data_IF_508092106237
#
_entry.id   IF_508092106237
#
_cell.length_a   1.000
_cell.length_b   1.000
_cell.length_c   1.000
_cell.angle_alpha   90.00
_cell.angle_beta   90.00
_cell.angle_gamma   90.00
#
_symmetry.space_group_name_H-M   'P 1'
#
loop_
_entity.id
_entity.type
_entity.pdbx_description
1 polymer ?
#
# COMPACT_ATOMS: atom_id res chain seq x y z
N UNK A 1 -35.86 -85.47 -9.73
CA UNK A 1 -36.22 -84.25 -9.51
C UNK A 1 -36.89 -83.42 -10.60
N UNK A 2 -37.44 -82.65 -10.22
CA UNK A 2 -38.09 -81.26 -11.52
C UNK A 2 -37.83 -81.78 -13.14
N UNK A 3 -38.71 -82.37 -13.87
CA UNK A 3 -39.86 -81.43 -14.58
C UNK A 3 -38.95 -80.29 -15.96
N UNK A 4 -39.56 -80.89 -16.99
CA UNK A 4 -40.41 -81.07 -17.84
C UNK A 4 -40.12 -79.74 -18.97
N UNK A 5 -39.83 -79.80 -20.28
CA UNK A 5 -40.36 -80.23 -21.50
C UNK A 5 -41.84 -79.35 -21.20
N UNK A 6 -42.32 -78.77 -22.50
CA UNK A 6 -42.04 -79.31 -24.06
C UNK A 6 -42.30 -78.05 -25.19
N UNK A 7 -42.14 -77.57 -25.99
CA UNK A 7 -42.71 -77.87 -27.09
C UNK A 7 -44.08 -77.15 -27.61
N UNK A 8 -44.84 -76.47 -28.07
CA UNK A 8 -44.40 -76.56 -29.66
C UNK A 8 -45.06 -74.87 -30.48
N UNK A 9 -44.90 -75.07 -31.54
CA UNK A 9 -45.94 -73.86 -33.01
C UNK A 9 -47.14 -74.01 -32.65
N UNK A 10 -47.46 -73.24 -33.29
CA UNK A 10 -48.38 -73.42 -34.64
C UNK A 10 -48.69 -71.78 -35.18
N UNK A 11 -48.88 -71.48 -36.36
CA UNK A 11 -49.29 -70.46 -37.08
C UNK A 11 -50.59 -70.25 -37.42
N UNK A 12 -51.35 -68.65 -37.80
CA UNK A 12 -52.30 -68.89 -38.98
C UNK A 12 -53.36 -67.22 -38.62
N UNK A 13 -53.40 -66.27 -39.32
CA UNK A 13 -53.27 -66.22 -40.62
C UNK A 13 -54.54 -64.78 -40.91
N UNK A 14 -53.81 -64.62 -41.77
CA UNK A 14 -54.11 -62.60 -42.67
C UNK A 14 -55.25 -62.35 -42.78
N UNK A 15 -55.81 -61.00 -41.80
CA UNK A 15 -57.00 -60.12 -42.88
C UNK A 15 -56.10 -59.03 -43.68
N UNK A 16 -56.62 -58.49 -44.89
CA UNK A 16 -55.94 -57.57 -45.11
C UNK A 16 -57.45 -56.10 -45.18
N UNK A 17 -57.01 -55.26 -44.45
CA UNK A 17 -58.05 -54.04 -44.95
C UNK A 17 -56.75 -52.64 -44.75
N UNK A 18 -56.75 -52.33 -46.28
CA UNK A 18 -56.70 -50.69 -46.85
C UNK A 18 -56.26 -49.44 -45.80
N UNK A 19 -55.02 -48.61 -46.49
CA UNK A 19 -54.68 -47.47 -46.63
C UNK A 19 -55.29 -46.29 -45.77
N UNK A 20 -54.74 -45.84 -44.67
CA UNK A 20 -54.30 -44.23 -45.33
C UNK A 20 -53.52 -43.51 -44.25
N UNK A 21 -52.13 -43.08 -44.62
CA UNK A 21 -52.12 -42.15 -43.40
C UNK A 21 -50.67 -42.31 -43.72
N UNK A 22 -49.33 -42.25 -44.49
CA UNK A 22 -48.28 -41.40 -44.80
C UNK A 22 -48.25 -40.30 -43.51
N UNK A 23 -47.40 -40.93 -42.52
CA UNK A 23 -46.62 -39.28 -41.68
C UNK A 23 -45.35 -40.17 -41.36
N UNK A 24 -44.01 -39.46 -42.07
CA UNK A 24 -42.88 -39.49 -41.14
C UNK A 24 -42.54 -40.96 -40.38
N UNK A 25 -41.57 -41.99 -40.71
CA UNK A 25 -40.33 -42.31 -40.20
C UNK A 25 -39.91 -41.73 -40.01
N UNK A 26 -40.18 -40.67 -38.57
CA UNK A 26 -39.02 -40.84 -37.59
C UNK A 26 -38.54 -41.74 -37.31
N UNK A 27 -37.38 -42.15 -37.81
CA UNK A 27 -35.93 -42.57 -36.88
C UNK A 27 -35.97 -41.78 -36.15
N UNK A 28 -36.38 -42.32 -34.80
CA UNK A 28 -36.37 -41.96 -33.60
C UNK A 28 -35.14 -42.73 -33.50
N UNK A 29 -33.46 -41.71 -33.63
CA UNK A 29 -32.50 -42.54 -33.37
C UNK A 29 -32.45 -42.42 -31.83
N UNK A 30 -32.96 -43.83 -31.53
CA UNK A 30 -32.88 -44.13 -30.21
C UNK A 30 -31.21 -43.92 -29.65
N UNK A 31 -30.28 -43.50 -29.33
CA UNK A 31 -28.98 -42.71 -28.93
C UNK A 31 -29.14 -44.00 -27.83
N UNK A 32 -28.84 -45.07 -28.03
CA UNK A 32 -27.69 -46.70 -27.01
C UNK A 32 -26.72 -45.83 -26.10
N UNK A 33 -26.81 -46.51 -24.85
CA UNK A 33 -25.95 -46.30 -23.90
C UNK A 33 -24.77 -45.86 -24.61
N UNK A 34 -24.03 -46.92 -24.69
CA UNK A 34 -22.55 -46.54 -25.92
C UNK A 34 -22.52 -45.51 -26.65
N UNK A 35 -23.57 -44.66 -27.35
CA UNK A 35 -23.37 -43.28 -28.32
C UNK A 35 -23.43 -42.34 -27.31
N UNK A 36 -24.29 -42.43 -25.94
CA UNK A 36 -24.22 -41.25 -24.95
C UNK A 36 -22.89 -40.64 -24.67
N UNK A 37 -21.64 -41.81 -24.77
CA UNK A 37 -20.10 -41.66 -24.39
C UNK A 37 -19.54 -40.61 -25.33
N UNK A 38 -20.17 -40.83 -26.88
CA UNK A 38 -19.96 -39.78 -28.19
C UNK A 38 -20.23 -38.54 -28.19
N UNK A 39 -20.93 -38.14 -27.08
CA UNK A 39 -21.31 -37.07 -26.78
C UNK A 39 -21.48 -36.57 -25.39
N UNK A 40 -19.73 -36.82 -24.92
CA UNK A 40 -19.09 -36.62 -24.05
C UNK A 40 -18.83 -34.83 -24.13
N UNK A 41 -19.64 -33.73 -24.27
CA UNK A 41 -19.39 -32.62 -24.67
C UNK A 41 -19.71 -31.73 -23.26
N UNK A 42 -18.22 -31.87 -22.86
CA UNK A 42 -17.90 -30.89 -21.54
C UNK A 42 -17.65 -29.92 -21.51
N UNK A 43 -18.86 -29.22 -20.52
CA UNK A 43 -19.17 -27.63 -20.54
C UNK A 43 -17.72 -26.68 -20.88
N UNK A 44 -17.85 -25.45 -21.07
CA UNK A 44 -16.79 -24.57 -21.55
C UNK A 44 -17.18 -23.65 -20.81
N UNK A 45 -15.91 -22.65 -20.63
CA UNK A 45 -16.08 -21.34 -19.92
C UNK A 45 -16.30 -20.18 -21.34
N UNK A 46 -17.65 -19.93 -20.93
CA UNK A 46 -18.00 -18.13 -21.73
C UNK A 46 -16.58 -17.55 -22.22
N UNK A 47 -16.13 -16.58 -22.96
CA UNK A 47 -15.44 -16.20 -24.05
C UNK A 47 -14.43 -14.58 -22.99
N UNK A 48 -15.23 -15.03 -21.95
CA UNK A 48 -14.42 -13.70 -21.23
C UNK A 48 -14.25 -14.21 -19.50
N UNK A 49 -14.65 -15.45 -19.47
CA UNK A 49 -14.26 -15.67 -18.19
C UNK A 49 -12.67 -15.57 -17.49
N UNK A 50 -12.04 -15.32 -16.50
CA UNK A 50 -11.00 -15.25 -16.09
C UNK A 50 -11.15 -15.81 -14.90
N UNK A 51 -10.87 -16.84 -14.50
CA UNK A 51 -10.79 -17.94 -12.96
C UNK A 51 -9.66 -17.29 -12.77
N UNK A 52 -8.48 -17.12 -12.60
CA UNK A 52 -7.63 -16.66 -11.69
C UNK A 52 -8.67 -15.37 -10.75
N UNK A 53 -9.14 -14.64 -11.40
CA UNK A 53 -9.96 -13.47 -10.90
C UNK A 53 -10.93 -13.65 -10.06
N UNK A 54 -11.67 -15.15 -10.00
CA UNK A 54 -13.38 -15.65 -9.38
C UNK A 54 -12.58 -16.61 -8.29
N UNK A 55 -13.40 -16.63 -7.21
CA UNK A 55 -13.32 -17.62 -5.97
C UNK A 55 -14.05 -18.99 -6.56
N UNK A 56 -13.37 -19.68 -5.96
CA UNK A 56 -14.08 -21.06 -6.64
C UNK A 56 -15.87 -20.79 -6.06
N UNK A 57 -15.39 -20.46 -4.79
CA UNK A 57 -16.70 -20.39 -4.14
C UNK A 57 -17.84 -19.75 -4.72
N UNK A 58 -17.31 -18.06 -5.70
CA UNK A 58 -18.10 -17.35 -6.46
C UNK A 58 -18.77 -18.02 -7.66
N UNK A 59 -17.59 -19.12 -7.86
CA UNK A 59 -17.87 -19.43 -9.48
C UNK A 59 -19.03 -20.62 -9.30
N UNK A 60 -19.06 -21.44 -7.90
CA UNK A 60 -20.43 -22.36 -8.10
C UNK A 60 -21.25 -21.54 -8.01
N UNK A 61 -21.72 -20.36 -7.03
CA UNK A 61 -22.94 -19.50 -6.88
C UNK A 61 -23.42 -19.07 -8.16
N UNK A 62 -22.57 -18.83 -9.22
CA UNK A 62 -23.13 -17.99 -10.55
C UNK A 62 -22.91 -19.00 -11.46
N UNK A 63 -22.51 -20.50 -11.24
CA UNK A 63 -22.06 -21.07 -12.72
C UNK A 63 -22.93 -20.96 -13.54
N UNK A 64 -23.94 -20.85 -14.34
CA UNK A 64 -24.88 -20.36 -15.26
C UNK A 64 -24.17 -19.19 -15.77
N UNK A 65 -23.55 -18.61 -15.24
CA UNK A 65 -23.17 -17.19 -16.02
C UNK A 65 -21.80 -17.33 -16.47
N UNK A 66 -20.95 -18.31 -16.05
CA UNK A 66 -19.19 -18.53 -16.14
C UNK A 66 -19.26 -19.73 -17.09
N UNK A 67 -20.28 -20.65 -17.57
CA UNK A 67 -20.18 -22.03 -18.16
C UNK A 67 -21.04 -21.37 -19.34
N UNK A 68 -21.15 -22.37 -20.55
CA UNK A 68 -21.69 -22.31 -21.85
C UNK A 68 -22.01 -23.81 -21.43
N UNK A 69 -23.28 -24.49 -21.58
CA UNK A 69 -23.70 -25.67 -21.77
C UNK A 69 -23.95 -25.83 -22.79
N UNK A 70 -23.40 -27.28 -23.58
CA UNK A 70 -23.36 -27.61 -25.01
C UNK A 70 -25.13 -27.49 -25.35
N UNK A 71 -25.09 -27.35 -26.61
CA UNK A 71 -26.39 -27.55 -26.98
C UNK A 71 -26.42 -28.81 -28.15
N UNK A 72 -27.84 -29.60 -28.13
CA UNK A 72 -27.77 -30.71 -28.95
C UNK A 72 -29.79 -30.62 -28.88
N UNK A 73 -30.10 -31.19 -30.25
CA UNK A 73 -31.44 -31.39 -30.46
C UNK A 73 -32.06 -32.50 -29.68
N UNK A 74 -31.56 -33.74 -29.78
CA UNK A 74 -31.90 -34.80 -28.82
C UNK A 74 -31.89 -35.17 -27.41
N UNK A 75 -30.54 -33.83 -26.58
CA UNK A 75 -29.77 -34.66 -25.22
C UNK A 75 -30.10 -33.41 -24.66
N UNK A 76 -30.26 -33.19 -23.27
CA UNK A 76 -30.78 -32.45 -22.62
C UNK A 76 -29.47 -32.38 -21.62
N UNK A 77 -28.59 -31.18 -21.24
CA UNK A 77 -27.96 -30.89 -20.46
C UNK A 77 -27.88 -29.92 -19.08
N UNK A 78 -27.83 -30.76 -17.74
CA UNK A 78 -28.06 -29.82 -16.81
C UNK A 78 -26.57 -30.21 -15.70
N UNK A 79 -26.36 -28.76 -15.18
CA UNK A 79 -25.71 -28.82 -14.15
C UNK A 79 -26.06 -29.45 -12.80
N UNK A 80 -25.61 -30.62 -12.46
CA UNK A 80 -26.32 -31.96 -11.26
C UNK A 80 -25.74 -30.97 -10.20
N UNK A 81 -24.26 -30.48 -10.13
CA UNK A 81 -23.95 -29.99 -8.80
C UNK A 81 -22.59 -29.20 -9.39
N UNK A 82 -22.37 -28.57 -8.83
CA UNK A 82 -20.76 -28.34 -8.53
C UNK A 82 -19.58 -27.89 -6.83
N UNK A 83 -18.73 -28.42 -6.81
CA UNK A 83 -18.32 -28.45 -5.41
C UNK A 83 -16.46 -27.65 -5.55
N UNK A 84 -16.37 -27.23 -4.27
CA UNK A 84 -14.77 -27.35 -4.40
C UNK A 84 -14.33 -28.25 -4.26
N UNK A 85 -13.05 -28.61 -5.00
CA UNK A 85 -12.49 -29.75 -4.89
C UNK A 85 -11.99 -30.24 -3.66
N UNK A 86 -11.86 -30.54 -2.77
CA UNK A 86 -11.08 -30.98 -1.76
C UNK A 86 -10.04 -31.23 -1.48
N UNK A 87 -9.16 -31.75 -2.36
CA UNK A 87 -7.99 -31.81 -2.42
C UNK A 87 -7.13 -30.16 -3.32
N UNK A 88 -7.69 -29.43 -3.86
CA UNK A 88 -7.26 -28.29 -4.47
C UNK A 88 -8.65 -27.04 -3.96
N UNK A 89 -8.31 -26.29 -3.01
CA UNK A 89 -9.35 -25.21 -2.97
C UNK A 89 -9.60 -24.34 -3.74
N UNK A 90 -8.38 -24.10 -4.71
CA UNK A 90 -8.65 -23.44 -5.98
C UNK A 90 -9.12 -23.77 -7.46
N UNK A 91 -9.71 -25.15 -7.09
CA UNK A 91 -11.04 -25.76 -8.31
C UNK A 91 -11.62 -26.11 -7.87
N UNK A 92 -12.50 -26.46 -8.97
CA UNK A 92 -14.42 -26.59 -8.37
C UNK A 92 -14.29 -28.08 -9.61
N UNK A 93 -14.85 -29.04 -8.84
CA UNK A 93 -15.76 -30.30 -9.69
C UNK A 93 -16.70 -29.79 -10.05
N UNK A 94 -17.35 -29.88 -11.60
CA UNK A 94 -18.86 -30.03 -11.84
C UNK A 94 -19.35 -30.95 -12.18
N UNK A 95 -20.49 -31.50 -11.71
CA UNK A 95 -20.85 -33.07 -12.70
C UNK A 95 -21.81 -32.44 -12.95
N UNK A 96 -21.95 -32.52 -14.57
CA UNK A 96 -23.05 -32.61 -15.51
C UNK A 96 -23.66 -34.24 -16.11
N UNK A 97 -24.80 -33.47 -15.90
CA UNK A 97 -25.99 -34.93 -16.02
C UNK A 97 -25.95 -34.17 -17.65
N UNK A 98 -26.16 -35.43 -18.39
CA UNK A 98 -26.97 -36.02 -19.94
C UNK A 98 -27.84 -36.53 -20.17
N UNK A 99 -28.70 -36.22 -21.03
CA UNK A 99 -30.28 -37.10 -20.43
C UNK A 99 -30.92 -37.31 -22.20
N UNK A 100 -31.38 -38.25 -22.21
CA UNK A 100 -32.20 -38.56 -23.48
C UNK A 100 -33.41 -39.47 -23.08
N UNK A 101 -34.37 -39.61 -23.77
CA UNK A 101 -35.57 -40.19 -23.14
C UNK A 101 -35.25 -41.77 -22.85
N UNK A 102 -34.55 -42.36 -22.58
CA UNK A 102 -34.27 -43.25 -22.37
C UNK A 102 -33.19 -44.00 -21.48
N UNK A 103 -32.27 -42.64 -21.47
CA UNK A 103 -30.80 -42.78 -20.57
C UNK A 103 -30.15 -41.63 -20.31
N UNK A 104 -29.40 -41.59 -18.65
CA UNK A 104 -28.89 -40.82 -18.03
C UNK A 104 -27.50 -41.01 -17.71
N UNK A 105 -26.54 -40.23 -18.18
CA UNK A 105 -25.25 -40.02 -17.63
C UNK A 105 -24.86 -38.89 -17.24
N UNK A 106 -23.37 -39.32 -16.05
CA UNK A 106 -23.24 -38.09 -15.41
C UNK A 106 -21.44 -38.14 -15.68
N UNK A 107 -21.14 -36.60 -16.29
CA UNK A 107 -19.81 -36.48 -16.28
C UNK A 107 -19.24 -35.83 -15.44
N UNK A 108 -17.86 -35.33 -15.07
CA UNK A 108 -17.14 -34.67 -14.31
C UNK A 108 -15.88 -33.87 -15.37
N UNK A 109 -16.24 -32.42 -14.72
CA UNK A 109 -14.95 -31.86 -15.02
C UNK A 109 -15.17 -30.90 -13.93
N UNK A 110 -13.46 -30.82 -14.14
CA UNK A 110 -12.59 -30.12 -13.26
C UNK A 110 -12.24 -28.61 -13.72
N UNK A 111 -12.66 -27.32 -13.43
CA UNK A 111 -12.27 -26.39 -13.55
C UNK A 111 -10.92 -25.84 -12.51
N UNK A 112 -9.80 -25.65 -13.07
CA UNK A 112 -8.58 -25.26 -12.13
C UNK A 112 -8.09 -23.75 -12.27
N UNK A 113 -7.42 -23.55 -11.61
CA UNK A 113 -6.80 -21.71 -11.32
C UNK A 113 -7.82 -20.95 -11.40
N UNK A 114 -8.30 -21.05 -10.47
CA UNK A 114 -9.45 -19.94 -9.64
C UNK A 114 -8.44 -19.22 -8.93
N UNK A 115 -8.88 -17.92 -8.46
CA UNK A 115 -8.16 -16.83 -7.57
C UNK A 115 -8.11 -17.92 -6.36
N UNK A 116 -6.98 -17.73 -5.78
CA UNK A 116 -6.35 -18.12 -4.38
C UNK A 116 -7.19 -17.93 -3.39
N UNK A 117 -7.57 -18.86 -2.84
CA UNK A 117 -8.74 -18.79 -1.70
C UNK A 117 -8.18 -17.99 -0.18
N UNK A 118 -6.58 -18.48 0.03
CA UNK A 118 -5.60 -18.28 1.61
C UNK A 118 -5.65 -16.58 1.05
N UNK A 119 -4.99 -16.53 -0.39
CA UNK A 119 -4.37 -15.26 -0.62
C UNK A 119 -5.99 -14.15 -0.98
N UNK A 120 -6.74 -14.57 -0.81
CA UNK A 120 -8.21 -13.13 -1.13
C UNK A 120 -8.61 -13.18 1.00
N UNK A 121 -7.80 -14.47 1.83
CA UNK A 121 -8.05 -13.97 2.90
C UNK A 121 -7.55 -13.05 3.44
N UNK A 122 -6.23 -13.32 3.39
CA UNK A 122 -4.80 -12.16 3.80
C UNK A 122 -4.77 -11.15 3.39
N UNK A 123 -5.52 -11.09 2.08
CA UNK A 123 -5.91 -9.52 1.45
C UNK A 123 -7.03 -8.82 2.05
N UNK A 124 -8.23 -9.55 2.56
CA UNK A 124 -8.98 -8.86 3.22
C UNK A 124 -8.19 -8.87 4.33
N UNK A 125 -7.93 -9.61 5.09
CA UNK A 125 -7.44 -9.29 6.73
C UNK A 125 -6.46 -7.96 6.65
N UNK A 126 -5.65 -7.82 5.66
CA UNK A 126 -5.13 -6.84 5.57
C UNK A 126 -5.60 -5.18 5.37
N UNK A 127 -6.78 -5.66 4.60
CA UNK A 127 -7.59 -4.56 4.39
C UNK A 127 -8.00 -3.99 5.64
N UNK A 128 -8.90 -4.58 6.22
CA UNK A 128 -9.32 -4.81 7.67
C UNK A 128 -8.42 -3.91 8.43
N UNK A 129 -7.12 -4.45 8.55
CA UNK A 129 -5.80 -3.87 8.95
C UNK A 129 -5.72 -2.57 9.34
N UNK A 130 -5.83 -1.99 7.61
CA UNK A 130 -5.44 -0.67 6.95
C UNK A 130 -6.91 0.04 7.15
N UNK A 131 -8.07 -0.28 7.32
CA UNK A 131 -9.10 0.74 7.71
C UNK A 131 -9.73 0.74 9.26
N UNK A 132 -8.70 -0.14 9.86
CA UNK A 132 -9.67 -0.23 11.73
C UNK A 132 -8.85 1.32 12.11
N UNK A 133 -10.26 1.76 12.44
CA UNK A 133 -9.80 3.28 13.23
C UNK A 133 -8.87 3.10 13.98
N UNK A 134 -8.32 2.11 15.02
CA UNK A 134 -7.52 1.98 16.04
C UNK A 134 -6.09 1.96 15.81
N UNK A 135 -6.17 1.73 14.61
CA UNK A 135 -4.78 1.41 13.59
C UNK A 135 -4.52 2.91 13.46
N UNK A 136 -5.39 3.88 12.94
CA UNK A 136 -4.94 5.13 12.09
C UNK A 136 -3.88 5.96 12.77
N UNK A 137 -3.62 6.09 14.03
CA UNK A 137 -2.69 6.35 14.86
C UNK A 137 -1.16 6.18 14.94
N UNK A 138 -1.05 4.74 14.24
CA UNK A 138 0.02 3.99 14.29
C UNK A 138 0.43 3.71 12.71
N UNK A 139 -0.38 3.66 11.92
CA UNK A 139 -0.26 3.57 10.56
C UNK A 139 0.53 4.99 9.99
N UNK A 140 0.28 5.88 10.48
CA UNK A 140 0.90 7.27 10.50
C UNK A 140 1.51 8.16 11.56
N UNK A 141 2.24 7.95 11.84
CA UNK A 141 2.61 8.39 13.14
C UNK A 141 2.96 9.83 12.96
N UNK A 142 4.52 9.97 12.47
CA UNK A 142 4.97 10.83 11.78
C UNK A 142 5.31 11.15 10.45
N UNK A 143 5.42 12.85 9.35
CA UNK A 143 5.94 12.87 7.85
C UNK A 143 7.00 13.38 8.44
N UNK A 144 8.21 13.11 8.12
CA UNK A 144 9.74 13.87 8.02
C UNK A 144 9.71 14.24 7.13
N UNK A 145 10.74 15.83 6.89
CA UNK A 145 11.18 15.94 5.76
C UNK A 145 12.44 15.94 5.89
N UNK A 146 13.21 14.58 4.48
CA UNK A 146 14.57 14.48 4.82
C UNK A 146 15.49 15.82 4.04
N UNK A 147 16.10 16.34 5.12
CA UNK A 147 17.37 17.36 4.64
C UNK A 147 16.81 18.40 3.96
N UNK A 148 15.84 18.59 4.54
CA UNK A 148 15.00 20.12 4.74
C UNK A 148 13.94 20.29 6.13
N UNK A 149 13.57 21.05 6.50
CA UNK A 149 12.87 21.21 7.75
C UNK A 149 11.22 22.12 7.08
N UNK A 150 10.13 21.99 7.78
CA UNK A 150 9.18 22.70 7.62
C UNK A 150 9.18 24.66 7.23
N UNK A 151 9.71 24.94 8.61
CA UNK A 151 10.64 26.02 8.77
C UNK A 151 11.08 26.81 7.55
N UNK A 152 11.73 26.01 6.53
CA UNK A 152 12.20 26.56 5.64
C UNK A 152 11.45 26.71 4.50
N UNK A 153 10.47 26.09 3.72
CA UNK A 153 9.85 26.19 2.85
C UNK A 153 8.62 26.61 2.76
N UNK A 154 8.08 27.33 1.58
CA UNK A 154 6.75 27.81 0.99
C UNK A 154 6.30 26.68 0.90
N UNK A 155 4.92 27.32 0.36
CA UNK A 155 4.08 26.36 -0.35
C UNK A 155 4.17 25.80 -1.90
N UNK A 156 4.80 26.82 -2.39
CA UNK A 156 5.54 26.37 -3.93
C UNK A 156 6.38 25.42 -3.57
N UNK A 157 7.56 25.75 -3.04
CA UNK A 157 8.89 24.70 -2.60
C UNK A 157 7.84 23.41 -1.67
N UNK A 158 6.86 22.83 -1.44
CA UNK A 158 6.49 22.22 -0.85
C UNK A 158 5.78 21.32 -1.71
N UNK A 159 5.15 21.80 -2.84
CA UNK A 159 4.43 21.24 -3.36
C UNK A 159 5.37 20.59 -5.02
N UNK A 160 6.82 20.68 -4.45
CA UNK A 160 7.93 20.40 -5.74
C UNK A 160 8.99 19.56 -5.26
N UNK A 161 8.48 19.05 -3.49
CA UNK A 161 8.93 17.72 -2.76
C UNK A 161 8.70 16.44 -3.28
N UNK A 162 9.34 15.86 -3.82
CA UNK A 162 9.66 14.43 -4.23
C UNK A 162 9.66 13.71 -3.29
N UNK A 163 9.38 12.13 -3.55
CA UNK A 163 8.87 11.17 -2.72
C UNK A 163 10.26 10.89 -1.74
N UNK A 164 11.49 11.26 -2.02
CA UNK A 164 12.87 10.93 -1.64
C UNK A 164 13.01 12.39 -0.28
N UNK A 165 12.29 12.89 -0.41
CA UNK A 165 12.23 14.23 0.37
C UNK A 165 11.30 14.11 1.51
N UNK A 166 10.39 12.81 1.08
CA UNK A 166 9.32 12.24 2.15
C UNK A 166 9.18 10.98 2.96
N UNK A 167 9.80 10.71 4.44
CA UNK A 167 10.25 10.19 5.43
C UNK A 167 8.65 10.06 6.11
N UNK A 168 8.25 8.56 6.11
CA UNK A 168 7.00 8.31 7.27
C UNK A 168 7.81 7.33 8.06
N UNK A 169 7.68 7.98 9.51
CA UNK A 169 8.18 7.43 10.50
C UNK A 169 7.55 5.99 10.76
N UNK A 170 7.44 4.87 10.80
CA UNK A 170 6.63 4.00 10.93
C UNK A 170 7.48 2.56 12.04
N UNK A 171 7.12 2.06 12.74
CA UNK A 171 7.43 0.87 13.79
C UNK A 171 7.41 -0.86 13.05
N UNK A 172 6.46 -0.40 12.18
CA UNK A 172 5.57 -1.48 11.46
C UNK A 172 6.39 -2.29 10.05
N UNK A 173 7.53 -2.98 9.90
CA UNK A 173 8.00 -3.65 8.69
C UNK A 173 7.13 -3.84 7.48
N UNK A 174 6.22 -4.25 7.81
CA UNK A 174 5.17 -5.32 6.93
C UNK A 174 4.34 -3.75 5.86
N UNK A 175 4.52 -2.54 6.51
CA UNK A 175 3.85 -1.84 5.63
C UNK A 175 4.88 -0.77 4.77
N UNK A 176 3.88 -0.79 3.38
CA UNK A 176 5.15 0.34 2.52
C UNK A 176 4.39 1.54 2.32
N UNK A 177 4.85 2.65 2.19
CA UNK A 177 4.22 3.65 2.17
C UNK A 177 5.07 4.50 0.45
N UNK A 178 4.42 5.20 -0.39
CA UNK A 178 4.65 5.62 -1.18
C UNK A 178 3.59 7.02 -1.21
N UNK A 179 4.33 8.23 -1.93
CA UNK A 179 3.58 9.45 -2.74
C UNK A 179 2.73 9.44 -3.11
N UNK A 180 1.89 9.84 -3.15
CA UNK A 180 0.78 10.20 -3.96
C UNK A 180 0.60 11.60 -5.04
N UNK A 181 0.54 12.63 -3.68
CA UNK A 181 0.63 13.81 -4.25
C UNK A 181 0.78 15.08 -2.92
N UNK A 182 1.35 15.52 -3.78
CA UNK A 182 1.02 16.82 -2.96
C UNK A 182 0.11 18.26 -3.34
N UNK A 183 -1.07 18.06 -2.78
CA UNK A 183 -1.69 19.84 -3.18
C UNK A 183 -1.78 21.00 -2.04
N UNK A 184 -2.32 21.96 -2.66
CA UNK A 184 -2.43 23.35 -1.79
C UNK A 184 -3.74 22.90 -0.87
N UNK A 185 -3.49 23.67 0.70
CA UNK A 185 -4.56 23.39 1.43
C UNK A 185 -5.62 24.18 1.27
N UNK A 186 -7.30 24.49 0.70
CA UNK A 186 -7.94 25.36 0.36
C UNK A 186 -7.93 25.82 1.63
N UNK A 187 -8.07 25.60 2.83
CA UNK A 187 -8.10 26.18 4.07
C UNK A 187 -7.74 26.88 4.52
N UNK A 188 -6.17 26.93 4.53
CA UNK A 188 -4.83 27.19 5.01
C UNK A 188 -3.89 27.98 4.03
N UNK A 189 -3.64 29.21 3.04
CA UNK A 189 -2.58 29.49 2.19
C UNK A 189 -1.11 28.83 2.35
N UNK A 190 -0.90 28.84 4.14
CA UNK A 190 0.25 28.13 4.25
C UNK A 190 0.74 27.23 4.80
N UNK A 191 -0.29 26.38 4.38
CA UNK A 191 -0.18 24.76 4.47
C UNK A 191 -0.39 23.62 2.85
N UNK A 192 -0.07 22.54 2.88
CA UNK A 192 0.26 21.70 1.97
C UNK A 192 -0.41 20.37 2.41
N UNK A 193 -1.83 19.49 1.60
CA UNK A 193 -1.84 18.35 1.92
C UNK A 193 -1.44 17.50 1.12
N UNK A 194 -0.54 16.43 2.22
CA UNK A 194 0.31 15.25 1.13
C UNK A 194 -0.38 14.10 1.71
N UNK A 195 -0.93 13.26 0.05
CA UNK A 195 -1.42 12.04 0.11
C UNK A 195 -0.43 10.95 0.03
N UNK A 196 -0.74 9.90 0.68
CA UNK A 196 0.15 8.74 1.08
C UNK A 196 -0.72 7.80 0.84
N UNK A 197 0.03 6.48 -0.18
CA UNK A 197 -0.62 5.43 -0.09
C UNK A 197 -0.10 4.83 0.82
N UNK A 198 -0.52 3.87 1.10
CA UNK A 198 0.06 2.97 2.63
C UNK A 198 -0.49 1.72 1.88
N UNK A 199 0.57 0.10 1.70
CA UNK A 199 0.37 -0.75 1.24
C UNK A 199 0.55 -1.87 2.72
N UNK A 200 -0.02 -2.66 2.50
CA UNK A 200 0.69 -4.13 3.30
C UNK A 200 0.31 -5.72 2.15
N UNK A 201 1.33 -6.21 2.82
CA UNK A 201 1.79 -7.38 1.52
C UNK A 201 1.90 -7.34 0.20
N UNK A 202 2.09 -8.46 -0.23
CA UNK A 202 2.34 -8.57 -1.28
C UNK A 202 1.64 -9.34 -2.61
N UNK A 203 1.96 -9.08 -4.15
CA UNK A 203 1.09 -9.57 -4.99
C UNK A 203 -0.62 -9.83 -5.04
N UNK A 204 -1.17 -10.83 -5.08
CA UNK A 204 -2.78 -11.29 -4.60
C UNK A 204 -2.69 -10.99 -3.13
N UNK A 205 -2.20 -10.28 -2.49
CA UNK A 205 -2.58 -10.55 -0.90
C UNK A 205 -2.23 -8.93 -0.55
N UNK A 206 -1.62 -7.99 -1.40
CA UNK A 206 -1.77 -6.60 -1.51
C UNK A 206 -3.30 -5.56 -0.90
N UNK A 207 -3.24 -5.02 0.31
CA UNK A 207 -4.03 -4.48 0.59
C UNK A 207 -3.14 -3.11 0.50
N UNK A 208 -4.59 -1.66 0.14
CA UNK A 208 -4.18 -0.79 0.12
C UNK A 208 -5.15 0.48 0.93
N UNK A 209 -4.12 1.57 1.12
CA UNK A 209 -5.03 2.94 1.82
C UNK A 209 -4.63 3.76 1.45
N UNK A 210 -5.34 4.68 1.49
CA UNK A 210 -4.65 6.24 1.14
C UNK A 210 -5.01 7.00 2.26
N UNK A 211 -3.82 7.97 2.53
CA UNK A 211 -4.11 8.69 4.42
C UNK A 211 -3.61 10.13 3.67
N UNK A 212 -3.92 10.79 4.03
CA UNK A 212 -3.82 12.62 4.07
C UNK A 212 -2.92 12.81 5.52
N UNK A 213 -2.11 13.83 5.08
CA UNK A 213 -1.60 14.66 6.84
C UNK A 213 -1.06 16.11 5.89
N UNK A 214 -1.80 16.91 6.98
CA UNK A 214 -1.33 18.37 6.70
C UNK A 214 0.46 18.93 7.29
N UNK A 215 1.06 19.81 6.15
CA UNK A 215 2.22 20.35 6.76
C UNK A 215 1.97 21.80 6.83
N UNK A 216 1.88 21.77 8.02
CA UNK A 216 1.27 23.59 8.15
C UNK A 216 2.51 24.22 8.58
N UNK A 217 1.96 26.07 8.69
CA UNK A 217 3.58 26.91 8.84
C UNK A 217 4.18 26.98 8.10
N UNK A 218 4.15 26.92 6.87
CA UNK A 218 4.73 27.55 5.55
C UNK A 218 4.99 28.58 5.60
N UNK A 219 6.46 28.84 5.14
CA UNK A 219 6.58 30.44 5.10
C UNK A 219 6.04 31.25 3.53
N UNK A 220 5.61 32.12 3.95
CA UNK A 220 5.01 33.09 2.86
C UNK A 220 6.19 33.36 2.37
N UNK A 221 6.04 34.28 1.01
CA UNK A 221 7.57 34.46 -0.23
C UNK A 221 8.52 35.53 0.83
N UNK A 222 7.46 36.46 1.20
CA UNK A 222 8.12 37.52 2.06
C UNK A 222 8.40 37.10 3.18
N UNK A 223 8.14 36.30 4.24
CA UNK A 223 8.85 35.84 5.18
C UNK A 223 10.28 34.77 4.89
N UNK A 224 10.20 34.20 3.89
CA UNK A 224 11.07 33.52 3.39
C UNK A 224 12.27 34.53 2.68
N UNK A 225 12.33 35.29 2.01
CA UNK A 225 13.15 36.59 1.93
C UNK A 225 13.06 37.67 2.83
N UNK A 226 12.54 37.37 3.70
CA UNK A 226 13.06 38.62 5.11
C UNK A 226 13.85 37.29 6.66
N UNK A 227 13.85 35.87 6.49
CA UNK A 227 14.67 35.00 7.17
C UNK A 227 15.84 34.79 6.09
N UNK A 228 15.89 34.92 4.88
CA UNK A 228 17.14 34.96 4.30
C UNK A 228 17.79 36.72 4.47
N UNK A 229 17.18 37.59 4.44
CA UNK A 229 18.03 38.69 4.77
C UNK A 229 18.49 38.90 6.08
N UNK A 230 18.30 38.21 7.46
CA UNK A 230 18.30 38.21 8.43
C UNK A 230 19.36 37.20 8.72
N UNK A 231 19.58 36.05 8.20
CA UNK A 231 20.47 35.09 8.18
C UNK A 231 21.80 35.71 7.51
N UNK A 232 21.50 36.47 6.43
CA UNK A 232 23.07 37.69 6.19
C UNK A 232 23.16 38.27 6.82
N UNK A 233 22.20 39.12 7.64
CA UNK A 233 22.80 40.20 8.54
C UNK A 233 23.31 39.11 10.16
N UNK A 234 23.17 38.15 9.87
CA UNK A 234 23.76 36.90 11.18
C UNK A 234 25.04 36.79 10.77
N UNK A 235 25.33 36.10 9.38
CA UNK A 235 26.34 35.89 8.49
C UNK A 235 27.33 36.91 8.86
N UNK A 236 27.27 38.56 8.52
CA UNK A 236 27.67 39.54 8.39
C UNK A 236 28.18 39.68 10.25
N UNK A 237 26.95 40.38 10.93
CA UNK A 237 27.70 40.88 12.51
C UNK A 237 28.32 39.79 12.85
N UNK A 238 28.85 38.40 13.06
CA UNK A 238 29.61 37.54 13.45
C UNK A 238 30.97 38.30 13.08
N UNK A 239 31.17 39.27 12.31
CA UNK A 239 32.76 40.09 12.17
C UNK A 239 32.61 41.30 13.19
N UNK A 240 31.75 41.57 13.34
CA UNK A 240 31.74 43.14 14.53
C UNK A 240 31.09 42.66 15.60
N UNK A 241 30.45 41.49 16.18
CA UNK A 241 30.45 41.21 17.57
C UNK A 241 31.16 40.31 17.99
N UNK A 242 32.37 40.21 18.78
CA UNK A 242 33.11 39.16 19.76
C UNK A 242 33.01 39.71 20.76
N UNK A 243 32.54 38.43 21.87
CA UNK A 243 33.20 38.23 23.47
C UNK A 243 33.89 38.69 23.76
N UNK A 244 33.77 39.68 24.79
CA UNK A 244 34.80 40.03 25.38
C UNK A 244 35.03 39.24 27.08
N UNK A 245 35.58 39.21 27.57
CA UNK A 245 36.09 38.36 29.08
C UNK A 245 35.65 39.48 29.78
N UNK A 246 34.14 39.23 30.89
CA UNK A 246 33.99 40.46 31.74
C UNK A 246 35.12 41.22 32.81
N UNK A 247 35.89 40.58 33.24
CA UNK A 247 36.80 40.67 33.80
C UNK A 247 38.29 40.02 33.45
N UNK A 248 39.15 41.16 33.54
CA UNK A 248 40.33 40.83 32.33
C UNK A 248 41.32 39.67 33.94
N UNK A 249 40.84 40.27 35.14
CA UNK A 249 41.14 38.96 36.23
C UNK A 249 41.40 37.48 35.96
N UNK A 250 40.26 37.23 35.30
CA UNK A 250 39.31 35.96 35.31
C UNK A 250 40.45 35.17 34.74
N UNK A 251 41.59 36.14 33.78
CA UNK A 251 42.71 35.17 32.70
C UNK A 251 43.81 34.63 33.81
N UNK A 252 43.54 35.06 34.78
CA UNK A 252 44.96 34.25 35.77
C UNK A 252 44.21 32.44 36.06
N UNK A 253 43.16 32.18 35.82
CA UNK A 253 42.97 30.63 36.04
C UNK A 253 43.27 30.00 34.27
N UNK A 254 42.69 28.73 34.18
CA UNK A 254 42.99 27.80 33.01
C UNK A 254 42.32 27.95 32.38
N UNK A 255 42.49 27.90 31.40
CA UNK A 255 41.35 27.73 30.23
C UNK A 255 40.37 26.28 30.26
N UNK A 256 41.03 25.44 31.21
CA UNK A 256 40.10 24.35 31.45
C UNK A 256 39.01 24.99 32.80
N UNK A 257 39.18 25.38 33.49
CA UNK A 257 38.59 26.64 34.43
C UNK A 257 37.14 27.68 33.66
N UNK A 258 37.95 27.98 32.78
CA UNK A 258 37.05 28.99 31.70
C UNK A 258 36.03 28.47 30.72
N UNK A 259 36.27 27.09 30.76
CA UNK A 259 35.16 26.51 29.88
C UNK A 259 33.90 26.08 30.37
N UNK A 260 33.95 25.83 31.66
CA UNK A 260 32.99 25.55 33.33
C UNK A 260 32.24 26.86 33.72
N UNK A 261 32.55 27.87 32.98
CA UNK A 261 32.21 29.73 33.45
C UNK A 261 31.84 30.37 32.20
N UNK A 262 30.60 30.14 31.79
CA UNK A 262 30.09 30.60 30.79
C UNK A 262 29.55 32.09 30.77
N UNK A 263 29.51 32.70 32.47
CA UNK A 263 29.20 33.73 33.20
C UNK A 263 30.37 34.76 32.66
N UNK A 264 31.79 34.22 32.32
CA UNK A 264 32.98 35.25 32.20
C UNK A 264 32.81 36.01 30.96
N UNK A 265 32.07 35.28 30.14
CA UNK A 265 32.11 35.99 29.42
C UNK A 265 30.93 37.10 28.73
N UNK A 266 30.54 38.01 28.08
CA UNK A 266 30.08 39.14 27.90
C UNK A 266 30.00 39.33 26.62
N UNK A 267 29.18 40.00 26.12
CA UNK A 267 28.84 41.10 24.93
C UNK A 267 28.60 41.95 24.96
N UNK A 268 29.25 43.37 24.47
CA UNK A 268 28.91 44.22 24.10
C UNK A 268 27.52 44.61 24.04
N UNK A 269 26.61 45.62 25.06
CA UNK A 269 25.56 45.84 23.80
C UNK A 269 24.96 45.91 22.68
N UNK A 270 24.60 45.06 22.06
CA UNK A 270 24.26 45.54 20.80
C UNK A 270 22.76 44.84 20.86
N UNK A 271 21.81 44.84 19.22
CA UNK A 271 20.55 44.95 19.26
C UNK A 271 20.20 43.22 18.54
N UNK A 272 21.11 42.80 18.94
CA UNK A 272 20.82 41.49 18.27
C UNK A 272 20.90 40.38 19.48
N UNK A 273 20.43 38.92 19.08
CA UNK A 273 20.00 37.68 20.48
C UNK A 273 21.19 36.73 20.37
N UNK A 274 22.27 36.42 21.60
CA UNK A 274 23.11 35.68 21.13
C UNK A 274 23.37 34.74 22.62
N UNK A 275 23.52 33.21 22.25
CA UNK A 275 24.00 32.43 22.70
C UNK A 275 25.17 31.60 22.95
N UNK A 276 25.99 31.82 23.93
CA UNK A 276 27.30 31.11 24.06
C UNK A 276 26.57 29.09 24.06
N UNK A 277 26.94 29.03 22.90
CA UNK A 277 26.54 27.26 23.02
C UNK A 277 27.57 26.61 23.90
N UNK A 278 28.53 26.89 23.37
CA UNK A 278 29.68 26.08 24.00
C UNK A 278 31.48 26.43 24.52
N UNK A 279 31.67 26.12 24.91
CA UNK A 279 33.02 26.46 25.36
C UNK A 279 33.81 25.43 25.39
N UNK A 280 35.24 25.55 24.46
CA UNK A 280 35.43 24.23 24.96
C UNK A 280 37.56 25.04 24.76
N UNK A 281 38.39 24.29 25.15
CA UNK A 281 39.59 24.24 24.89
C UNK A 281 39.94 24.45 24.11
N UNK A 282 40.75 25.51 23.10
CA UNK A 282 41.12 25.58 21.79
C UNK A 282 42.63 24.56 21.79
N UNK A 283 41.90 23.59 20.43
CA UNK A 283 42.75 22.53 20.24
C UNK A 283 44.20 23.13 19.50
N UNK A 284 44.90 24.42 19.44
CA UNK A 284 46.02 24.38 18.76
C UNK A 284 46.66 25.36 20.08
N UNK A 285 45.97 25.86 20.65
CA UNK A 285 46.48 26.83 22.07
C UNK A 285 45.70 25.97 23.25
N UNK A 286 46.46 25.57 24.22
CA UNK A 286 46.08 25.46 25.58
C UNK A 286 45.49 26.09 26.23
N UNK A 287 46.16 27.49 25.98
CA UNK A 287 45.80 28.84 27.30
C UNK A 287 44.73 29.76 26.56
N UNK A 288 43.81 28.99 25.12
CA UNK A 288 42.73 29.39 24.91
C UNK A 288 42.01 28.66 24.96
N UNK A 289 40.38 29.34 24.54
CA UNK A 289 39.14 28.83 24.60
C UNK A 289 38.31 29.56 23.70
N UNK A 290 38.07 28.61 23.06
CA UNK A 290 37.18 28.67 21.57
C UNK A 290 35.53 28.78 22.57
N UNK A 291 34.64 29.97 21.83
CA UNK A 291 33.38 29.66 22.07
C UNK A 291 32.33 29.95 20.97
N UNK A 292 31.42 28.94 21.24
CA UNK A 292 30.64 28.33 20.08
C UNK A 292 29.51 29.21 20.09
N UNK A 293 29.22 30.49 19.31
CA UNK A 293 28.32 31.02 19.37
C UNK A 293 27.23 31.59 18.37
N UNK A 294 25.66 31.18 18.48
CA UNK A 294 24.74 31.45 17.83
C UNK A 294 24.06 32.73 18.01
N UNK A 295 24.55 33.72 16.99
CA UNK A 295 23.59 35.07 16.70
C UNK A 295 22.13 34.95 15.86
N UNK A 296 21.92 34.89 16.87
CA UNK A 296 19.98 35.63 15.83
C UNK A 296 19.54 36.59 15.78
N UNK A 297 18.72 36.77 14.47
CA UNK A 297 18.58 38.12 13.99
C UNK A 297 16.87 37.83 13.37
N UNK A 298 16.03 38.81 13.50
CA UNK A 298 14.37 38.82 13.75
C UNK A 298 13.59 38.08 14.50
N UNK A 299 12.36 37.75 14.57
CA UNK A 299 11.37 37.20 15.16
C UNK A 299 10.67 36.08 14.59
N UNK A 300 9.96 35.51 15.47
CA UNK A 300 8.98 34.05 15.17
C UNK A 300 9.59 33.19 13.73
N UNK A 301 8.65 33.09 12.60
CA UNK A 301 9.07 32.21 11.50
C UNK A 301 9.93 32.85 10.35
N UNK A 302 10.71 34.88 10.82
CA UNK A 302 11.55 35.05 9.77
C UNK A 302 13.15 34.81 11.10
N UNK A 303 13.26 34.41 11.93
CA UNK A 303 14.08 34.57 12.89
C UNK A 303 15.02 33.63 12.31
N UNK A 304 16.58 34.28 12.08
CA UNK A 304 17.55 33.49 11.21
C UNK A 304 18.52 33.23 12.33
N UNK A 305 19.37 32.45 11.96
CA UNK A 305 20.64 32.19 13.13
C UNK A 305 21.59 31.47 12.55
N UNK A 306 22.68 32.12 12.89
CA UNK A 306 23.87 31.84 12.39
C UNK A 306 24.92 31.19 13.28
N UNK A 307 26.30 30.26 13.59
CA UNK A 307 26.79 30.03 14.31
C UNK A 307 28.04 30.16 13.97
N UNK A 308 28.87 30.73 14.96
CA UNK A 308 30.53 30.95 14.39
C UNK A 308 31.10 30.89 15.90
N UNK A 309 32.65 30.26 15.50
CA UNK A 309 33.84 30.26 16.79
C UNK A 309 34.14 31.56 16.66
N UNK A 310 34.83 31.96 18.56
CA UNK A 310 35.63 32.84 18.76
C UNK A 310 36.63 32.68 19.56
N UNK A 311 37.68 33.00 19.69
CA UNK A 311 38.45 32.25 20.51
C UNK A 311 39.23 33.30 21.02
N UNK A 312 38.91 33.34 22.71
CA UNK A 312 39.39 34.08 23.36
C UNK A 312 40.83 33.73 24.72
N UNK A 313 42.01 34.62 24.27
CA UNK A 313 43.44 33.64 24.48
C UNK A 313 43.71 34.07 26.18
N UNK A 314 44.90 33.92 26.40
CA UNK A 314 45.97 34.71 27.56
C UNK A 314 45.20 34.33 29.02
N UNK A 315 44.61 32.72 29.31
CA UNK A 315 44.61 32.12 30.11
C UNK A 315 45.85 32.15 30.90
N UNK A 316 46.35 31.48 32.33
CA UNK A 316 47.12 30.80 32.49
C UNK A 316 47.38 29.14 32.08
N UNK A 317 48.65 28.85 31.87
CA UNK A 317 49.05 27.88 31.34
C UNK A 317 48.44 26.69 32.17
N UNK A 318 47.92 25.46 32.19
CA UNK A 318 48.15 24.51 33.28
C UNK A 318 49.21 23.63 33.46
#
# INVERSE_FOLDING_TARGET
>A
MKLKKLHKQILISTSLITTFGLTSLLAACHLNYDQLSKYEQIPTLKEKVQLNRILAADFIKNINQYVNLPTHQDLTYTIKSATVDPKNENSVIVKLEVSNSEHTRTYTKIYGGFKDAKDDRIQKANQTYLNDPKNQTTLFKDIELVNTKVEDLTVDDALKLSSDKIRVQNDNKELNYSLVNITKDTSNPNSVIVTMKITKGVNDQLASVTYTKKINNLLTVDQKKAKTNNLSIATNTQYHVAPTISDELKKAHTAKEATEHKEWFKFDATNYEYTIDKITINKDNPNAVDLTINLSVGSNLEKASHTYTRTIDGFKKA
#
